data_IF_462149243115
#
_entry.id   IF_462149243115
#
_cell.length_a   1.000
_cell.length_b   1.000
_cell.length_c   1.000
_cell.angle_alpha   90.00
_cell.angle_beta   90.00
_cell.angle_gamma   90.00
#
_symmetry.space_group_name_H-M   'P 1'
#
loop_
_entity.id
_entity.type
_entity.pdbx_description
1 polymer ?
#
# COMPACT_ATOMS: atom_id res chain seq x y z
N UNK A 1 27.06 -11.49 12.70
CA UNK A 1 27.69 -12.42 11.21
C UNK A 1 26.26 -13.03 10.46
N UNK A 2 25.09 -12.91 11.49
CA UNK A 2 23.85 -13.21 10.64
C UNK A 2 23.13 -11.88 9.43
N UNK A 3 24.01 -11.00 9.38
CA UNK A 3 23.47 -10.03 8.45
C UNK A 3 24.42 -9.98 7.05
N UNK A 4 25.47 -10.10 7.06
CA UNK A 4 26.82 -10.28 6.28
C UNK A 4 26.08 -11.80 5.06
N UNK A 5 25.36 -12.18 5.35
CA UNK A 5 24.91 -13.03 4.78
C UNK A 5 23.77 -13.27 3.66
N UNK A 6 22.71 -12.28 4.42
CA UNK A 6 21.25 -12.19 3.98
C UNK A 6 21.22 -11.03 2.59
N UNK A 7 22.28 -9.99 2.60
CA UNK A 7 22.91 -9.32 1.59
C UNK A 7 22.99 -10.35 0.28
N UNK A 8 23.97 -11.34 -0.08
CA UNK A 8 23.89 -11.95 -0.82
C UNK A 8 23.04 -13.49 -1.31
N UNK A 9 22.14 -13.66 -1.04
CA UNK A 9 20.73 -13.54 -1.76
C UNK A 9 20.44 -13.14 -2.96
N UNK A 10 20.54 -13.94 -3.99
CA UNK A 10 20.29 -13.50 -5.65
C UNK A 10 18.76 -14.48 -5.79
N UNK A 11 18.57 -15.19 -5.32
CA UNK A 11 17.76 -16.25 -6.13
C UNK A 11 16.76 -16.41 -4.87
N UNK A 12 15.36 -16.95 -5.21
CA UNK A 12 14.43 -17.53 -3.76
C UNK A 12 14.41 -18.61 -4.89
N UNK A 13 14.43 -19.70 -4.18
CA UNK A 13 14.20 -21.32 -5.31
C UNK A 13 12.28 -21.26 -4.74
N UNK A 14 11.87 -22.64 -5.40
CA UNK A 14 10.27 -22.47 -5.66
C UNK A 14 10.70 -23.29 -4.29
N UNK A 15 8.75 -22.94 -4.06
CA UNK A 15 8.24 -23.12 -2.77
C UNK A 15 9.23 -22.80 -1.05
N UNK A 16 10.33 -21.67 -2.01
CA UNK A 16 11.01 -21.36 -0.45
C UNK A 16 10.55 -20.75 0.74
N UNK A 17 8.89 -20.42 0.85
CA UNK A 17 8.03 -19.94 1.98
C UNK A 17 6.92 -20.42 1.43
N UNK A 18 6.66 -21.63 1.38
CA UNK A 18 5.73 -22.96 1.08
C UNK A 18 4.84 -23.17 2.69
N UNK A 19 3.53 -22.88 2.74
CA UNK A 19 2.95 -22.90 3.98
C UNK A 19 3.70 -22.21 4.93
N UNK A 20 4.05 -20.87 4.72
CA UNK A 20 4.72 -20.03 5.91
C UNK A 20 3.41 -19.49 6.60
N UNK A 21 2.19 -19.94 7.30
CA UNK A 21 0.92 -19.73 7.42
C UNK A 21 0.76 -17.89 7.73
N UNK A 22 2.30 -17.84 8.93
CA UNK A 22 1.97 -16.70 10.16
C UNK A 22 3.06 -15.43 9.50
N UNK A 23 3.60 -16.05 7.89
CA UNK A 23 4.69 -14.80 7.56
C UNK A 23 3.95 -13.68 7.13
N UNK A 24 4.19 -12.37 7.83
CA UNK A 24 3.18 -11.44 7.28
C UNK A 24 4.02 -10.46 6.42
N UNK A 25 5.64 -10.42 6.86
CA UNK A 25 6.89 -9.29 5.96
C UNK A 25 7.56 -10.16 5.25
N UNK A 26 8.18 -9.77 4.25
CA UNK A 26 9.29 -10.24 3.66
C UNK A 26 9.93 -9.09 3.35
N UNK A 27 11.39 -9.15 3.82
CA UNK A 27 12.26 -8.16 3.25
C UNK A 27 13.82 -8.71 2.77
N UNK A 28 13.40 -7.98 1.47
CA UNK A 28 14.90 -8.39 0.40
C UNK A 28 15.31 -7.26 0.07
N UNK A 29 17.41 -8.03 0.31
CA UNK A 29 18.06 -7.02 -0.43
C UNK A 29 17.84 -6.42 -1.84
N UNK A 30 18.65 -5.80 -2.12
CA UNK A 30 18.80 -5.12 -3.27
C UNK A 30 19.29 -6.34 -4.85
N UNK A 31 19.72 -7.13 -4.25
CA UNK A 31 20.40 -8.41 -5.20
C UNK A 31 19.73 -9.50 -5.87
N UNK A 32 18.12 -9.63 -4.92
CA UNK A 32 17.56 -10.66 -5.28
C UNK A 32 16.57 -10.41 -6.72
N UNK A 33 17.01 -10.89 -7.23
CA UNK A 33 16.72 -11.20 -9.52
C UNK A 33 15.81 -12.22 -9.46
N UNK A 34 16.12 -13.32 -8.64
CA UNK A 34 15.41 -15.06 -9.38
C UNK A 34 14.50 -14.91 -8.25
N UNK A 35 13.17 -15.39 -8.93
CA UNK A 35 11.97 -16.10 -7.94
C UNK A 35 11.65 -17.45 -8.49
N UNK A 36 11.60 -18.67 -7.92
CA UNK A 36 10.86 -19.91 -8.17
C UNK A 36 9.46 -19.43 -8.19
N UNK A 37 8.70 -21.15 -8.26
CA UNK A 37 7.58 -20.80 -8.51
C UNK A 37 6.93 -21.62 -6.84
N UNK A 38 5.72 -21.03 -6.89
CA UNK A 38 4.86 -21.43 -5.42
C UNK A 38 5.99 -20.57 -4.13
N UNK A 39 6.15 -19.75 -4.52
CA UNK A 39 7.06 -19.09 -3.49
C UNK A 39 6.12 -18.92 -2.32
N UNK A 40 5.02 -18.61 -1.86
CA UNK A 40 4.09 -18.08 -1.15
C UNK A 40 2.77 -18.96 -0.67
N UNK A 41 2.76 -19.65 -1.69
CA UNK A 41 1.69 -20.36 -1.59
C UNK A 41 1.44 -21.04 0.21
N UNK A 42 -0.14 -20.86 0.24
CA UNK A 42 -0.38 -20.60 1.50
C UNK A 42 0.14 -19.56 2.50
N UNK A 43 0.90 -18.65 2.43
CA UNK A 43 1.14 -18.03 2.91
C UNK A 43 0.02 -16.64 3.50
N UNK A 44 -1.00 -17.20 4.05
CA UNK A 44 -2.42 -16.78 4.43
C UNK A 44 -2.53 -14.83 4.90
N UNK A 45 -1.45 -15.03 5.72
CA UNK A 45 -1.16 -13.29 6.59
C UNK A 45 -0.07 -12.47 5.92
N UNK A 46 0.84 -12.89 5.02
CA UNK A 46 1.41 -12.26 4.07
C UNK A 46 0.97 -11.26 3.23
N UNK A 47 1.61 -9.59 3.92
CA UNK A 47 1.10 -8.20 3.78
C UNK A 47 1.71 -6.95 3.51
N UNK A 48 3.12 -7.57 3.43
CA UNK A 48 4.18 -6.42 3.06
C UNK A 48 5.40 -7.40 2.54
N UNK A 49 5.90 -6.24 1.30
CA UNK A 49 7.14 -6.76 0.69
C UNK A 49 8.08 -5.38 1.00
N UNK A 50 9.14 -5.55 1.97
CA UNK A 50 9.80 -4.83 1.87
C UNK A 50 11.45 -4.98 1.21
N UNK A 51 11.09 -4.23 -0.25
CA UNK A 51 12.79 -3.97 -0.83
C UNK A 51 13.86 -3.05 -0.41
N UNK A 52 14.27 -3.11 -0.11
CA UNK A 52 16.02 -2.57 0.38
C UNK A 52 16.45 -2.09 -0.70
N UNK A 53 15.64 -1.28 -1.92
CA UNK A 53 16.31 -0.56 -3.11
C UNK A 53 15.87 1.08 -3.09
N UNK A 54 16.27 1.87 -3.49
CA UNK A 54 15.66 2.94 -4.18
C UNK A 54 14.56 3.10 -4.76
N UNK A 55 13.48 3.50 -5.24
CA UNK A 55 12.06 3.60 -5.67
C UNK A 55 12.08 3.66 -7.12
N UNK A 56 13.39 4.51 -7.58
CA UNK A 56 13.39 4.37 -9.30
C UNK A 56 14.45 2.99 -9.49
N UNK A 57 14.73 2.31 -8.68
CA UNK A 57 15.90 1.16 -9.07
C UNK A 57 15.08 0.23 -9.81
N UNK A 58 15.45 -0.19 -10.65
CA UNK A 58 15.38 -1.50 -11.19
C UNK A 58 15.45 -2.76 -10.30
N UNK A 59 14.22 -3.43 -10.39
CA UNK A 59 14.18 -4.74 -9.16
C UNK A 59 13.20 -5.52 -9.82
N UNK A 60 13.25 -7.12 -8.72
CA UNK A 60 12.61 -8.37 -9.27
C UNK A 60 11.31 -8.33 -9.14
N UNK A 61 11.02 -6.64 -8.23
CA UNK A 61 9.22 -6.61 -7.83
C UNK A 61 8.52 -7.24 -8.35
N UNK A 62 8.30 -6.91 -9.95
CA UNK A 62 7.71 -7.39 -11.21
C UNK A 62 7.41 -8.60 -11.00
N UNK A 63 8.15 -9.82 -10.65
CA UNK A 63 8.63 -11.35 -10.72
C UNK A 63 7.57 -11.39 -9.25
N UNK A 64 7.75 -10.93 -8.40
CA UNK A 64 7.69 -11.18 -6.75
C UNK A 64 5.83 -10.87 -6.79
N UNK A 65 5.06 -9.79 -7.37
CA UNK A 65 4.23 -9.38 -7.46
C UNK A 65 3.13 -10.35 -8.22
N UNK A 66 3.77 -10.89 -9.13
CA UNK A 66 2.91 -12.27 -9.95
C UNK A 66 2.84 -13.31 -9.04
N UNK A 67 3.90 -13.60 -8.11
CA UNK A 67 3.70 -14.76 -6.86
C UNK A 67 2.74 -14.89 -6.12
N UNK A 68 2.13 -13.50 -5.76
CA UNK A 68 0.97 -12.86 -4.95
C UNK A 68 -0.17 -12.51 -5.60
N UNK A 69 -1.27 -13.18 -5.41
CA UNK A 69 -2.19 -12.20 -5.80
C UNK A 69 -3.13 -11.89 -5.12
N UNK A 70 -3.27 -11.58 -3.57
CA UNK A 70 -3.84 -11.15 -2.54
C UNK A 70 -3.23 -9.84 -2.39
N UNK A 71 -4.00 -9.16 -1.38
CA UNK A 71 -3.30 -7.71 -1.10
C UNK A 71 -2.33 -7.49 -0.94
N UNK A 72 -1.28 -7.08 -1.17
CA UNK A 72 -0.14 -6.50 -0.86
C UNK A 72 0.37 -4.88 -0.71
N UNK A 73 1.95 -4.79 0.61
CA UNK A 73 1.80 -3.42 0.51
C UNK A 73 3.36 -3.74 -0.02
N UNK A 74 3.80 -2.80 -0.56
CA UNK A 74 5.64 -2.64 -1.13
C UNK A 74 6.20 -1.88 -0.41
N UNK A 75 6.84 -1.68 -0.14
CA UNK A 75 8.21 -0.62 0.47
C UNK A 75 9.42 -0.45 -0.36
N UNK A 76 9.90 0.48 -0.93
CA UNK A 76 10.93 0.74 -1.06
C UNK A 76 11.38 1.60 -0.71
N UNK A 77 12.43 2.31 -0.57
CA UNK A 77 13.41 3.62 0.15
C UNK A 77 12.30 4.92 -0.91
N UNK A 78 11.87 5.46 0.03
CA UNK A 78 11.05 6.74 -0.33
C UNK A 78 9.49 6.51 -1.17
N UNK A 79 9.05 5.25 -1.37
CA UNK A 79 7.69 5.20 -2.00
C UNK A 79 7.54 3.69 -1.20
N UNK A 80 6.04 3.90 -0.95
CA UNK A 80 4.88 3.10 -0.42
C UNK A 80 3.70 2.79 -1.34
N UNK A 81 3.81 1.53 -1.97
CA UNK A 81 2.48 1.11 -2.75
C UNK A 81 1.68 -0.10 -2.44
N UNK A 82 0.53 0.28 -2.60
CA UNK A 82 -0.38 -0.79 -2.18
C UNK A 82 -1.12 -1.39 -3.66
N UNK A 83 -0.80 -2.93 -3.62
CA UNK A 83 -1.55 -3.06 -4.95
C UNK A 83 -2.78 -4.54 -4.02
N UNK A 84 -4.34 -3.74 -4.34
CA UNK A 84 -5.69 -4.83 -4.03
C UNK A 84 -5.07 -6.14 -4.86
N UNK A 85 -5.85 -7.27 -3.81
CA UNK A 85 -6.09 -8.14 -4.42
C UNK A 85 -6.79 -8.79 -6.07
N UNK A 86 -6.44 -9.46 -6.65
CA UNK A 86 -7.58 -9.89 -8.08
C UNK A 86 -7.56 -11.12 -8.09
N UNK A 87 -8.11 -11.68 -9.18
CA UNK A 87 -8.65 -13.09 -8.95
C UNK A 87 -8.58 -12.88 -10.40
N UNK A 88 -8.19 -14.39 -11.23
CA UNK A 88 -8.01 -15.15 -12.13
C UNK A 88 -9.09 -16.59 -12.30
N UNK A 89 -10.09 -16.16 -13.24
CA UNK A 89 -11.01 -17.59 -13.80
C UNK A 89 -10.36 -17.98 -15.14
N UNK A 90 -10.36 -19.10 -15.39
CA UNK A 90 -10.08 -19.65 -16.43
C UNK A 90 -11.37 -20.60 -16.53
N UNK A 91 -12.87 -20.47 -17.58
CA UNK A 91 -13.48 -20.91 -17.53
C UNK A 91 -13.55 -22.00 -19.15
N UNK A 92 -14.00 -22.80 -18.89
CA UNK A 92 -14.00 -23.81 -20.42
C UNK A 92 -15.15 -23.90 -20.50
N UNK A 93 -15.70 -23.65 -21.99
CA UNK A 93 -16.92 -23.78 -22.56
C UNK A 93 -16.76 -24.87 -23.20
N UNK A 94 -17.98 -26.11 -22.70
CA UNK A 94 -17.40 -27.01 -23.29
C UNK A 94 -19.34 -27.45 -23.96
N UNK A 95 -19.20 -27.51 -25.40
CA UNK A 95 -18.78 -28.58 -26.67
C UNK A 95 -17.56 -28.05 -27.30
N UNK A 96 -17.07 -26.78 -27.51
CA UNK A 96 -16.39 -25.96 -28.10
C UNK A 96 -15.44 -25.97 -27.65
N UNK A 97 -14.15 -25.85 -26.75
CA UNK A 97 -13.15 -26.02 -26.11
C UNK A 97 -12.47 -24.36 -26.46
N UNK A 98 -14.04 -23.47 -25.63
CA UNK A 98 -13.24 -22.36 -25.60
C UNK A 98 -12.86 -21.91 -24.52
N UNK A 99 -12.13 -21.64 -24.14
CA UNK A 99 -11.62 -21.00 -22.60
C UNK A 99 -11.70 -19.58 -22.82
N UNK A 100 -12.71 -19.15 -21.80
CA UNK A 100 -12.72 -17.90 -21.46
C UNK A 100 -11.48 -17.48 -19.92
N UNK A 101 -10.51 -16.64 -20.36
CA UNK A 101 -9.83 -16.09 -19.39
C UNK A 101 -9.98 -14.46 -19.29
N UNK A 102 -10.91 -14.99 -17.50
CA UNK A 102 -11.07 -13.57 -16.86
C UNK A 102 -10.35 -12.88 -15.35
N UNK A 103 -10.81 -11.59 -15.49
CA UNK A 103 -9.75 -10.80 -14.62
C UNK A 103 -10.54 -10.11 -13.48
N UNK A 104 -10.53 -10.07 -12.20
CA UNK A 104 -11.56 -9.45 -11.31
C UNK A 104 -10.80 -8.95 -10.40
N UNK A 105 -10.88 -7.56 -10.23
CA UNK A 105 -9.83 -6.61 -9.34
C UNK A 105 -9.15 -5.73 -9.92
N UNK A 106 -8.81 -4.65 -9.96
CA UNK A 106 -7.97 -3.88 -10.34
C UNK A 106 -6.55 -4.06 -9.88
N UNK A 107 -6.37 -4.67 -8.94
CA UNK A 107 -4.74 -5.60 -8.56
C UNK A 107 -3.75 -5.70 -9.77
N UNK A 108 -4.51 -6.80 -10.67
CA UNK A 108 -3.67 -6.96 -11.79
C UNK A 108 -2.84 -6.12 -12.48
N UNK A 109 -3.87 -5.17 -13.02
CA UNK A 109 -3.78 -3.89 -13.82
C UNK A 109 -2.61 -3.05 -13.08
N UNK A 110 -2.02 -2.72 -11.99
CA UNK A 110 -1.65 -2.35 -10.94
C UNK A 110 -0.38 -3.26 -10.76
N UNK A 111 -0.03 -4.41 -11.15
CA UNK A 111 0.85 -5.29 -10.84
C UNK A 111 1.61 -5.08 -12.45
N UNK A 112 0.80 -4.24 -13.56
CA UNK A 112 1.72 -4.43 -15.08
C UNK A 112 2.25 -3.08 -14.85
N UNK A 113 2.39 -2.09 -13.90
CA UNK A 113 3.19 -0.55 -13.99
C UNK A 113 4.48 -0.21 -13.61
N UNK A 114 5.40 -0.97 -14.56
CA UNK A 114 6.48 -0.76 -14.43
C UNK A 114 6.87 -0.71 -15.96
N UNK A 115 8.49 0.23 -16.11
CA UNK A 115 8.94 0.62 -16.87
C UNK A 115 9.80 -0.29 -17.99
N UNK A 116 9.90 -0.58 -18.69
CA UNK A 116 11.00 -1.56 -20.07
C UNK A 116 12.39 -2.50 -19.27
N UNK A 117 12.42 -1.18 -18.04
CA UNK A 117 13.88 -1.17 -17.40
C UNK A 117 13.58 -2.35 -16.13
N UNK A 118 12.37 -2.51 -15.87
CA UNK A 118 11.93 -2.86 -14.63
C UNK A 118 11.64 -2.45 -13.61
N UNK A 119 11.74 -1.21 -13.10
CA UNK A 119 11.29 -0.30 -12.07
C UNK A 119 10.12 -0.11 -12.41
N UNK A 120 9.37 0.63 -10.96
CA UNK A 120 7.67 0.56 -11.53
C UNK A 120 7.39 2.30 -11.87
N UNK A 121 6.77 2.23 -12.99
CA UNK A 121 6.15 3.27 -13.63
C UNK A 121 5.13 3.89 -12.23
N UNK A 122 5.45 4.84 -11.78
CA UNK A 122 5.00 5.71 -10.83
C UNK A 122 3.50 6.74 -11.33
N UNK A 123 3.76 7.04 -12.71
CA UNK A 123 2.85 7.73 -13.39
C UNK A 123 1.71 6.63 -13.88
N UNK A 124 2.20 5.18 -14.28
CA UNK A 124 1.14 4.58 -14.74
C UNK A 124 0.35 3.79 -13.50
N UNK A 125 1.05 3.76 -12.28
CA UNK A 125 0.39 3.41 -11.00
C UNK A 125 -0.73 4.22 -10.72
N UNK A 126 -0.39 5.40 -10.58
CA UNK A 126 -0.96 6.70 -10.39
C UNK A 126 -2.66 6.62 -11.13
N UNK A 127 -2.16 7.11 -12.01
CA UNK A 127 -3.18 7.16 -13.08
C UNK A 127 -3.86 5.55 -12.90
N UNK A 128 -4.29 4.54 -12.53
CA UNK A 128 -4.90 3.19 -12.56
C UNK A 128 -5.99 4.03 -11.04
N UNK A 129 -5.26 4.44 -10.77
CA UNK A 129 -6.60 4.93 -9.15
C UNK A 129 -8.11 5.31 -9.48
N UNK A 130 -8.34 5.96 -10.50
CA UNK A 130 -9.83 6.40 -11.58
C UNK A 130 -10.40 4.96 -11.55
N UNK A 131 -9.88 4.21 -12.13
CA UNK A 131 -10.85 2.68 -12.13
C UNK A 131 -10.67 2.23 -10.88
N UNK A 132 -9.90 2.41 -10.00
CA UNK A 132 -9.72 1.76 -8.70
C UNK A 132 -10.95 2.35 -8.11
N UNK A 133 -11.18 3.22 -7.87
CA UNK A 133 -12.15 3.85 -6.87
C UNK A 133 -13.51 3.71 -8.03
N UNK A 134 -13.65 2.80 -8.95
CA UNK A 134 -14.90 1.97 -9.75
C UNK A 134 -15.30 0.48 -8.91
N UNK A 135 -13.89 0.24 -8.68
CA UNK A 135 -14.27 -1.45 -8.65
C UNK A 135 -13.62 -1.69 -6.73
N UNK A 136 -13.21 -1.13 -6.90
CA UNK A 136 -12.73 -1.23 -4.78
C UNK A 136 -13.19 -0.83 -3.45
N UNK A 137 -12.78 -1.17 -2.66
CA UNK A 137 -13.60 -0.88 -1.83
C UNK A 137 -12.63 0.34 -0.93
N UNK A 138 -13.56 1.00 0.17
CA UNK A 138 -13.17 2.14 0.42
C UNK A 138 -11.72 2.56 1.43
N UNK A 139 -11.92 1.18 1.89
CA UNK A 139 -10.36 0.79 2.76
C UNK A 139 -9.32 0.90 1.97
N UNK A 140 -9.01 0.00 0.86
CA UNK A 140 -8.18 -0.05 0.27
C UNK A 140 -8.00 0.67 -0.62
N UNK A 141 -8.73 1.73 -1.19
CA UNK A 141 -8.13 2.89 -1.80
C UNK A 141 -7.81 4.23 -0.81
N UNK A 142 -8.05 4.15 0.26
CA UNK A 142 -7.38 4.68 1.45
C UNK A 142 -6.62 4.06 2.00
N UNK A 143 -6.32 3.27 2.19
CA UNK A 143 -4.63 2.35 2.21
C UNK A 143 -3.77 2.98 1.13
N UNK A 144 -4.16 3.13 -0.69
CA UNK A 144 -3.43 3.28 -1.43
C UNK A 144 -2.72 4.19 -1.43
N UNK A 145 -4.00 6.04 -1.23
CA UNK A 145 -4.13 7.06 -1.13
C UNK A 145 -2.98 7.38 0.04
N UNK A 146 -3.39 6.87 1.03
CA UNK A 146 -2.48 7.27 2.20
C UNK A 146 -0.54 6.48 1.97
N UNK A 147 -0.58 5.91 1.28
CA UNK A 147 0.35 5.32 1.22
C UNK A 147 1.36 5.82 -0.55
N UNK A 148 0.64 6.96 -0.87
CA UNK A 148 1.43 7.26 -2.16
C UNK A 148 1.42 9.04 -1.52
N UNK A 149 0.57 9.46 -1.05
CA UNK A 149 0.82 10.55 0.03
C UNK A 149 1.47 10.58 0.78
N UNK A 150 1.98 9.76 1.84
CA UNK A 150 3.16 9.64 2.47
C UNK A 150 4.77 9.64 2.22
N UNK A 151 4.65 8.78 1.45
CA UNK A 151 6.03 8.27 0.96
C UNK A 151 5.70 8.80 -1.03
N UNK A 152 5.71 10.15 -1.24
CA UNK A 152 5.52 10.78 -2.58
C UNK A 152 6.30 10.54 -3.46
N UNK A 153 6.82 9.50 -4.14
CA UNK A 153 8.28 9.94 -4.87
C UNK A 153 7.76 9.24 -6.56
N UNK A 154 7.88 10.09 -7.08
CA UNK A 154 7.26 10.83 -8.13
C UNK A 154 5.67 10.66 -8.86
N UNK A 155 5.14 11.26 -7.29
CA UNK A 155 4.00 11.88 -7.30
C UNK A 155 3.59 12.99 -7.86
N UNK A 156 3.07 12.59 -9.08
CA UNK A 156 2.47 13.89 -10.14
C UNK A 156 1.58 15.01 -9.15
N UNK A 157 1.11 16.38 -9.34
CA UNK A 157 0.38 16.80 -8.90
C UNK A 157 -0.94 16.83 -8.80
N UNK A 158 -1.74 16.14 -10.27
CA UNK A 158 -2.80 16.08 -10.42
C UNK A 158 -2.70 14.79 -9.62
N UNK A 159 -2.34 13.64 -9.30
CA UNK A 159 -2.42 12.17 -8.95
C UNK A 159 -2.71 12.82 -7.27
N UNK A 160 -1.65 13.52 -7.01
CA UNK A 160 -1.78 13.99 -5.54
C UNK A 160 -2.89 14.65 -5.69
N UNK A 161 -3.41 15.51 -6.55
CA UNK A 161 -5.01 16.39 -6.08
C UNK A 161 -6.33 15.17 -5.45
N UNK A 162 -6.19 14.11 -6.81
CA UNK A 162 -6.94 13.12 -6.46
C UNK A 162 -6.90 12.37 -5.67
N UNK A 163 -5.64 11.43 -4.99
CA UNK A 163 -5.56 11.29 -3.78
C UNK A 163 -6.28 11.86 -2.27
N UNK A 164 -5.74 13.27 -2.33
CA UNK A 164 -6.57 14.07 -1.12
C UNK A 164 -7.77 14.50 -1.04
N UNK A 165 -8.51 14.43 -2.34
CA UNK A 165 -9.93 14.53 -3.26
C UNK A 165 -10.22 13.34 -2.45
N UNK A 166 -10.06 12.14 -2.39
CA UNK A 166 -10.53 11.04 -2.19
C UNK A 166 -10.65 10.96 -1.01
N UNK A 167 -9.53 10.71 0.24
CA UNK A 167 -9.38 11.16 1.47
C UNK A 167 -10.13 12.01 2.26
N UNK A 168 -10.37 13.18 1.62
CA UNK A 168 -11.26 14.02 1.89
C UNK A 168 -12.69 14.39 1.71
N UNK A 169 -12.85 13.15 0.77
CA UNK A 169 -14.40 12.64 0.79
C UNK A 169 -14.85 11.42 1.29
N UNK A 170 -13.85 10.83 2.06
CA UNK A 170 -14.03 9.45 3.01
C UNK A 170 -12.76 9.63 4.09
N UNK A 171 -13.37 10.67 5.01
CA UNK A 171 -12.40 10.85 5.71
C UNK A 171 -12.71 9.76 7.30
N UNK A 172 -13.50 9.14 7.46
CA UNK A 172 -13.76 8.23 8.14
C UNK A 172 -13.78 6.80 7.93
N UNK A 173 -12.74 6.56 6.71
CA UNK A 173 -12.71 5.32 6.47
C UNK A 173 -11.12 5.81 6.32
N UNK A 174 -9.90 6.91 5.84
CA UNK A 174 -9.14 7.12 5.59
C UNK A 174 -8.60 7.14 7.44
N UNK A 175 -8.95 8.05 7.98
CA UNK A 175 -8.83 8.04 9.78
C UNK A 175 -8.71 6.50 10.13
N UNK A 176 -9.72 5.65 10.17
CA UNK A 176 -9.42 4.21 10.95
C UNK A 176 -8.74 3.40 10.16
N UNK A 177 -7.95 3.61 8.79
CA UNK A 177 -6.97 2.97 8.13
C UNK A 177 -5.82 3.32 9.03
N UNK A 178 -5.40 4.96 8.77
CA UNK A 178 -4.67 5.18 9.59
C UNK A 178 -3.98 4.85 11.04
N UNK A 179 -5.27 4.52 11.94
CA UNK A 179 -5.62 4.24 13.28
C UNK A 179 -5.01 2.76 12.92
N UNK A 180 -5.81 1.51 12.33
CA UNK A 180 -5.69 0.68 12.85
C UNK A 180 -4.31 -0.20 12.05
N UNK A 181 -3.54 0.37 11.33
CA UNK A 181 -2.29 0.20 10.52
C UNK A 181 -1.24 0.78 11.68
N UNK A 182 -1.89 1.65 12.85
CA UNK A 182 -0.84 2.85 13.50
C UNK A 182 -0.05 3.13 13.17
N UNK A 183 -0.23 4.08 11.82
CA UNK A 183 0.96 4.85 10.88
C UNK A 183 0.79 6.56 11.21
N UNK A 184 1.83 7.10 12.16
CA UNK A 184 1.58 8.43 12.68
C UNK A 184 1.96 9.01 11.54
N UNK A 185 2.58 8.46 10.25
CA UNK A 185 2.56 9.94 8.90
C UNK A 185 1.08 10.20 8.71
N UNK A 186 0.90 8.54 8.58
CA UNK A 186 -0.43 9.08 7.53
C UNK A 186 -1.52 9.79 8.43
N UNK A 187 -1.58 9.52 9.91
CA UNK A 187 -2.61 10.27 11.20
C UNK A 187 -2.35 11.42 10.79
N UNK A 188 -0.86 12.14 10.60
CA UNK A 188 -0.17 13.78 10.42
C UNK A 188 -0.74 14.15 9.46
N UNK A 189 -0.82 13.73 8.25
CA UNK A 189 -1.09 13.74 6.32
C UNK A 189 -3.02 14.36 6.77
N UNK A 190 -3.25 13.27 7.27
CA UNK A 190 -5.10 14.18 7.66
C UNK A 190 -5.59 14.78 7.97
N UNK A 191 -4.48 15.00 9.44
CA UNK A 191 -4.60 16.35 10.46
C UNK A 191 -4.42 17.54 9.55
N UNK A 192 -3.25 17.31 8.47
CA UNK A 192 -3.19 18.87 7.62
C UNK A 192 -3.63 18.59 6.99
N UNK A 193 -4.49 17.98 6.18
CA UNK A 193 -5.61 17.70 5.12
C UNK A 193 -7.04 18.41 5.78
N UNK A 194 -6.82 19.40 7.05
CA UNK A 194 -8.39 20.13 7.83
C UNK A 194 -9.19 18.96 8.21
N UNK A 195 -9.17 17.34 8.11
CA UNK A 195 -10.33 16.72 8.38
C UNK A 195 -11.01 16.42 9.89
N UNK A 196 -12.02 16.42 9.95
CA UNK A 196 -12.83 16.75 11.35
C UNK A 196 -11.94 15.41 11.79
N UNK A 197 -11.56 15.61 13.10
CA UNK A 197 -10.41 14.65 14.02
C UNK A 197 -11.07 14.26 15.36
N UNK A 198 -12.73 14.44 15.66
CA UNK A 198 -13.73 13.83 17.11
C UNK A 198 -13.63 12.77 16.85
N UNK A 199 -14.10 12.09 15.45
CA UNK A 199 -14.49 10.38 15.38
C UNK A 199 -13.03 9.71 15.91
N UNK A 200 -12.08 10.37 15.16
CA UNK A 200 -11.04 9.41 14.98
C UNK A 200 -9.92 9.40 16.68
N UNK A 201 -10.38 10.59 17.38
CA UNK A 201 -9.80 10.88 18.30
C UNK A 201 -10.57 9.47 19.52
N UNK A 202 -12.00 9.50 19.14
CA UNK A 202 -12.74 8.54 20.27
C UNK A 202 -12.00 6.84 19.64
N UNK A 203 -11.71 6.74 18.42
CA UNK A 203 -11.57 5.71 17.98
C UNK A 203 -9.87 5.29 18.24
N UNK A 204 -8.87 6.19 18.65
CA UNK A 204 -7.99 5.61 19.00
C UNK A 204 -7.70 5.37 20.39
N UNK A 205 -8.55 6.06 21.33
CA UNK A 205 -8.74 5.73 23.03
C UNK A 205 -9.47 4.39 22.79
N UNK A 206 -10.76 4.06 22.03
CA UNK A 206 -11.06 2.71 22.03
C UNK A 206 -9.99 1.21 21.52
N UNK A 207 -9.01 1.86 20.67
CA UNK A 207 -8.15 0.61 20.29
C UNK A 207 -6.31 0.89 21.01
N UNK A 208 -6.40 1.77 21.85
CA UNK A 208 -5.91 1.56 22.84
C UNK A 208 -4.44 2.62 22.37
N UNK A 209 -4.62 3.51 21.34
CA UNK A 209 -3.29 3.89 20.68
C UNK A 209 -2.70 5.55 20.64
N UNK A 210 -2.49 5.80 22.24
CA UNK A 210 -2.33 6.33 23.05
C UNK A 210 -1.18 7.48 21.98
N UNK A 211 -0.47 7.30 21.33
CA UNK A 211 0.83 8.39 20.59
C UNK A 211 -0.61 9.19 19.56
N UNK A 212 -1.53 7.72 18.83
CA UNK A 212 -2.18 8.43 17.58
C UNK A 212 -3.16 9.29 18.27
N UNK A 213 -3.83 9.24 19.37
CA UNK A 213 -4.69 10.26 20.00
C UNK A 213 -3.79 11.73 20.25
N UNK A 214 -2.38 11.44 20.56
CA UNK A 214 -1.72 12.54 20.66
C UNK A 214 -1.54 13.16 19.59
N UNK A 215 -1.29 13.15 18.29
CA UNK A 215 -1.17 13.75 17.54
C UNK A 215 -2.60 14.56 17.02
N UNK A 216 -3.82 13.55 17.21
CA UNK A 216 -5.14 14.65 17.32
C UNK A 216 -5.78 15.61 18.12
N UNK A 217 -5.51 15.06 19.25
CA UNK A 217 -5.31 16.19 20.33
C UNK A 217 -4.36 17.94 20.31
N UNK A 218 -3.32 17.72 19.80
CA UNK A 218 -2.35 18.15 19.42
C UNK A 218 -2.81 19.70 18.80
N UNK A 219 -3.85 19.22 17.66
CA UNK A 219 -3.99 20.14 16.93
C UNK A 219 -5.27 20.96 17.30
N UNK A 220 -6.43 20.03 18.23
CA UNK A 220 -7.42 20.83 19.09
C UNK A 220 -6.71 21.68 20.32
N UNK A 221 -5.49 21.80 20.66
CA UNK A 221 -4.85 23.11 21.32
C UNK A 221 -4.26 24.13 20.37
N UNK A 222 -3.54 23.76 19.09
CA UNK A 222 -3.09 24.70 18.40
C UNK A 222 -4.74 25.75 17.71
N UNK A 223 -5.41 24.75 17.15
CA UNK A 223 -7.08 25.82 16.62
C UNK A 223 -7.17 26.69 18.05
N UNK A 224 -7.21 25.95 19.14
CA UNK A 224 -7.78 27.07 20.26
C UNK A 224 -6.73 28.38 21.08
N UNK A 225 -5.63 28.48 20.07
CA UNK A 225 -4.54 29.54 20.84
C UNK A 225 -4.76 30.47 19.67
N UNK A 226 -5.07 30.57 18.51
CA UNK A 226 -5.79 31.55 17.73
C UNK A 226 -6.50 32.92 18.07
N UNK A 227 -6.70 32.65 19.10
CA UNK A 227 -7.38 33.67 19.60
C UNK A 227 -6.40 35.19 19.68
N UNK A 228 -7.14 35.89 18.52
CA UNK A 228 -6.82 37.54 18.91
C UNK A 228 -6.68 38.06 20.35
N UNK A 229 -5.40 38.89 20.78
CA UNK A 229 -5.42 39.41 22.02
C UNK A 229 -5.44 41.07 21.60
N UNK A 230 -6.50 41.26 20.72
CA UNK A 230 -6.65 43.01 20.06
C UNK A 230 -7.66 43.25 20.25
N UNK A 231 -8.45 42.90 21.25
CA UNK A 231 -9.87 43.40 21.85
C UNK A 231 -9.46 43.17 23.23
N UNK A 232 -8.30 44.33 23.48
CA UNK A 232 -8.72 44.96 25.44
C UNK A 232 -8.27 46.27 25.08
#
# INVERSE_FOLDING_TARGET
LGDVYKRQVRVLDSAAFYNCRRLRRVTLGPGVEGFGSDLFTNCRQLQTFRLRAAADAPTGLKKLLGAVSADITVELDGAQLFYPEYSEFLDENTPAHIFNHSIEGEGYRMRQCFTPGGAVDYAAFDASFAQACVGESEDKLCRLALGRLVQPFGLGDDARADYELYLTAHPKAAFRRAIDDRDEAALRLLVGLSLPTADAAVYCARVGWSAGAAVLLGRAKRAKKTYDFDDL
#
